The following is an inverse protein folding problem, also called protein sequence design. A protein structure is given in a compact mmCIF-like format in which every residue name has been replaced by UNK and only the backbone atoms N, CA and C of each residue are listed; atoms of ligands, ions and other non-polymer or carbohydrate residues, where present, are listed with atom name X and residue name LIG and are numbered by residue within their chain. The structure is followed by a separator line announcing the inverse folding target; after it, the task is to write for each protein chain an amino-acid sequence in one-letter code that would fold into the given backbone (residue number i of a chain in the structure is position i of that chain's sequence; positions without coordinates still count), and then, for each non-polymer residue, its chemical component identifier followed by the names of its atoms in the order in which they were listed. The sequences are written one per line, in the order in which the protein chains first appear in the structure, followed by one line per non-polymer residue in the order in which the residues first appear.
data_IF_701545398759
#
_entry.id   IF_701545398759
#
_cell.length_a   1.000
_cell.length_b   1.000
_cell.length_c   1.000
_cell.angle_alpha   90.00
_cell.angle_beta   90.00
_cell.angle_gamma   90.00
#
_symmetry.space_group_name_H-M   'P 1'
#
loop_
_entity.id
_entity.type
_entity.pdbx_description
1 polymer ?
#
# COMPACT_ATOMS: atom_id res chain seq x y z
N UNK A 1 70.21 36.25 -44.54
CA UNK A 1 69.92 34.71 -44.12
C UNK A 1 68.83 35.05 -42.94
N UNK A 2 67.87 34.85 -43.17
CA UNK A 2 66.99 35.30 -41.76
C UNK A 2 66.25 33.80 -41.52
N UNK A 3 66.25 33.53 -40.41
CA UNK A 3 66.02 32.19 -39.69
C UNK A 3 64.63 32.69 -38.72
N UNK A 4 63.54 32.49 -39.81
CA UNK A 4 61.98 32.26 -38.79
C UNK A 4 62.35 31.42 -37.57
N UNK A 5 61.01 31.69 -36.78
CA UNK A 5 61.17 31.11 -35.54
C UNK A 5 59.28 30.74 -35.61
N UNK A 6 59.27 29.59 -36.09
CA UNK A 6 57.92 28.87 -35.83
C UNK A 6 57.42 28.91 -34.22
N UNK A 7 56.43 29.68 -33.78
CA UNK A 7 55.83 29.31 -32.47
C UNK A 7 54.12 28.46 -32.38
N UNK A 8 54.81 27.00 -32.31
CA UNK A 8 53.70 26.65 -32.13
C UNK A 8 52.68 26.84 -30.83
N UNK A 9 51.68 27.19 -31.63
CA UNK A 9 50.25 27.43 -30.34
C UNK A 9 49.68 25.77 -30.23
N UNK A 10 49.44 25.42 -28.29
CA UNK A 10 48.97 24.31 -28.15
C UNK A 10 47.85 24.56 -28.12
N UNK A 11 46.35 24.22 -28.09
CA UNK A 11 44.96 24.59 -27.94
C UNK A 11 44.74 23.40 -27.46
N UNK A 12 45.14 23.48 -25.72
CA UNK A 12 44.53 22.68 -24.71
C UNK A 12 43.04 22.33 -25.15
N UNK A 13 42.38 21.78 -25.36
CA UNK A 13 40.54 21.11 -25.24
C UNK A 13 40.55 20.45 -24.10
N UNK A 14 40.04 21.19 -22.90
CA UNK A 14 39.53 20.60 -21.92
C UNK A 14 38.19 20.24 -21.97
N UNK A 15 38.37 18.38 -22.15
CA UNK A 15 37.00 17.69 -21.92
C UNK A 15 36.73 18.11 -20.42
N UNK A 16 35.44 18.67 -20.50
CA UNK A 16 34.55 18.64 -19.10
C UNK A 16 33.75 17.78 -19.29
N UNK A 17 33.49 16.55 -18.68
CA UNK A 17 33.32 15.59 -18.55
C UNK A 17 32.38 15.76 -17.54
N UNK A 18 31.14 15.77 -18.26
CA UNK A 18 29.60 16.36 -17.24
C UNK A 18 29.29 14.96 -17.03
N UNK A 19 29.31 14.74 -15.31
CA UNK A 19 29.23 13.74 -14.73
C UNK A 19 27.71 13.91 -14.81
N UNK A 20 26.91 13.40 -15.47
CA UNK A 20 25.48 12.60 -15.38
C UNK A 20 24.95 12.08 -13.67
N UNK A 21 24.54 13.31 -13.12
CA UNK A 21 24.13 12.34 -11.33
C UNK A 21 23.33 11.12 -11.77
N UNK A 22 24.22 9.86 -11.35
CA UNK A 22 23.67 8.53 -12.01
C UNK A 22 22.91 8.63 -10.57
N UNK A 23 21.27 8.12 -10.68
CA UNK A 23 20.47 8.25 -9.44
C UNK A 23 20.82 7.42 -8.09
N UNK A 24 21.01 8.22 -7.31
CA UNK A 24 21.74 6.67 -6.14
C UNK A 24 21.32 5.43 -6.13
N UNK A 25 21.23 4.54 -6.17
CA UNK A 25 20.38 3.41 -5.95
C UNK A 25 20.30 3.18 -4.32
N UNK A 26 18.92 2.69 -4.09
CA UNK A 26 18.63 2.73 -2.41
C UNK A 26 19.30 1.95 -1.88
N UNK A 27 20.01 1.91 -0.83
CA UNK A 27 20.40 0.76 0.37
C UNK A 27 19.36 0.41 0.71
N UNK A 28 18.80 0.39 0.88
CA UNK A 28 16.93 -0.22 1.57
C UNK A 28 15.71 0.86 1.51
N UNK A 29 15.34 0.80 2.48
CA UNK A 29 14.00 1.28 2.95
C UNK A 29 14.12 1.41 4.69
N UNK A 30 13.34 2.78 4.75
CA UNK A 30 13.00 3.10 6.26
C UNK A 30 11.56 3.59 6.29
N UNK A 31 11.27 3.00 7.44
CA UNK A 31 9.27 3.77 7.78
C UNK A 31 9.88 5.00 8.05
N UNK A 32 8.57 6.49 8.07
CA UNK A 32 8.42 7.84 8.04
C UNK A 32 7.00 7.77 8.98
N UNK A 33 7.03 7.63 10.44
CA UNK A 33 5.71 7.92 10.64
C UNK A 33 4.73 9.33 10.40
N UNK A 34 4.10 9.60 9.42
CA UNK A 34 3.17 10.40 9.28
C UNK A 34 2.21 11.39 10.59
N UNK A 35 1.40 9.96 10.95
CA UNK A 35 0.66 10.26 12.52
C UNK A 35 0.47 8.75 13.21
N UNK A 36 0.33 9.24 14.19
CA UNK A 36 0.45 7.96 15.26
C UNK A 36 -0.23 7.72 16.58
N UNK A 37 -0.99 6.75 17.07
CA UNK A 37 -1.53 6.73 18.54
C UNK A 37 -0.23 7.08 19.38
N UNK A 38 -0.15 7.72 20.64
CA UNK A 38 -0.91 8.33 21.11
C UNK A 38 -1.32 9.81 20.73
N UNK A 39 -0.73 10.53 19.78
CA UNK A 39 -0.89 12.02 19.21
C UNK A 39 -2.52 12.08 18.47
N UNK A 40 -2.60 11.24 17.56
CA UNK A 40 -3.99 11.09 17.81
C UNK A 40 -4.63 9.80 18.24
N UNK A 41 -5.65 10.21 19.06
CA UNK A 41 -6.09 8.99 19.84
C UNK A 41 -7.56 8.52 19.41
N UNK A 42 -7.59 8.80 17.79
CA UNK A 42 -8.15 7.63 17.03
C UNK A 42 -7.65 6.79 16.35
N UNK A 43 -6.37 7.20 15.75
CA UNK A 43 -5.83 6.11 15.53
C UNK A 43 -4.76 4.67 16.05
N UNK A 44 -6.06 4.16 16.12
CA UNK A 44 -5.53 2.74 17.23
C UNK A 44 -5.94 1.65 16.01
N UNK A 45 -5.26 0.84 15.63
CA UNK A 45 -5.16 -0.45 15.15
C UNK A 45 -5.50 0.02 13.82
N UNK A 46 -5.03 0.79 12.91
CA UNK A 46 -5.50 1.37 11.67
C UNK A 46 -5.38 -0.09 10.70
N UNK A 47 -6.75 -0.74 10.05
CA UNK A 47 -6.45 -1.38 8.74
C UNK A 47 -6.59 -0.93 7.40
N UNK A 48 -7.59 -0.46 6.73
CA UNK A 48 -7.95 -0.24 5.36
C UNK A 48 -7.68 1.19 5.47
N UNK A 49 -7.14 1.58 4.25
CA UNK A 49 -6.88 2.67 3.52
C UNK A 49 -7.23 2.86 2.58
N UNK A 50 -7.47 3.99 1.98
CA UNK A 50 -8.25 4.66 0.90
C UNK A 50 -8.42 5.80 0.53
N UNK A 51 -8.33 6.32 -0.98
CA UNK A 51 -8.41 7.70 -1.28
C UNK A 51 -9.59 7.88 -2.28
N UNK A 52 -10.04 8.80 -2.91
CA UNK A 52 -10.41 9.16 -3.52
C UNK A 52 -9.76 9.54 -4.47
N UNK A 53 -9.67 10.26 -6.47
CA UNK A 53 -8.85 10.00 -6.93
C UNK A 53 -7.72 11.64 -6.63
N UNK A 54 -7.97 12.54 -6.10
CA UNK A 54 -7.20 13.81 -5.44
C UNK A 54 -7.75 13.78 -3.94
N UNK A 55 -8.90 13.36 -3.12
CA UNK A 55 -8.72 13.62 -1.84
C UNK A 55 -8.06 12.94 -0.74
N UNK A 56 -8.00 13.39 1.22
CA UNK A 56 -6.97 12.69 1.70
C UNK A 56 -7.51 11.44 1.87
N UNK A 57 -6.26 10.73 2.64
CA UNK A 57 -7.01 8.85 3.05
C UNK A 57 -8.04 9.09 3.71
N UNK A 58 -8.74 8.40 3.41
CA UNK A 58 -9.27 7.24 4.85
C UNK A 58 -8.94 6.57 5.08
N UNK A 59 -8.65 6.17 6.71
CA UNK A 59 -8.35 5.06 7.63
C UNK A 59 -9.24 4.20 8.22
N UNK A 60 -9.15 3.24 8.47
CA UNK A 60 -10.30 2.07 9.15
C UNK A 60 -9.90 1.79 10.37
N UNK A 61 -9.67 2.72 11.46
CA UNK A 61 -9.34 2.75 12.54
C UNK A 61 -10.34 1.38 13.65
N UNK A 62 -9.73 0.52 13.46
CA UNK A 62 -10.54 -0.83 13.69
C UNK A 62 -10.78 -0.92 15.53
N UNK A 63 -9.57 -0.12 16.02
CA UNK A 63 -9.58 -0.34 17.47
C UNK A 63 -10.60 0.84 18.11
N UNK A 64 -10.99 1.75 17.12
CA UNK A 64 -12.30 2.93 17.27
C UNK A 64 -13.44 3.18 17.04
N UNK A 65 -13.61 1.72 15.96
CA UNK A 65 -14.59 1.66 15.02
C UNK A 65 -15.50 3.11 14.40
N UNK A 66 -14.11 3.86 13.67
CA UNK A 66 -14.49 4.95 12.66
C UNK A 66 -13.48 4.94 11.64
N UNK A 67 -14.12 5.90 10.82
CA UNK A 67 -12.91 6.31 9.57
C UNK A 67 -12.45 7.64 10.02
N UNK A 68 -11.03 8.08 10.11
CA UNK A 68 -10.91 9.21 10.08
C UNK A 68 -9.93 9.62 8.79
N UNK A 69 -9.52 10.54 8.50
CA UNK A 69 -8.87 11.51 7.37
C UNK A 69 -7.50 12.00 7.49
N UNK A 70 -6.70 12.13 6.50
CA UNK A 70 -5.47 12.45 6.70
C UNK A 70 -5.39 12.79 5.31
N UNK A 71 -4.85 14.11 5.54
CA UNK A 71 -4.56 15.02 3.69
C UNK A 71 -2.69 14.81 3.89
N UNK A 72 -2.25 14.24 3.60
CA UNK A 72 -0.65 14.58 3.13
C UNK A 72 -0.53 15.01 1.62
N UNK A 73 0.20 16.07 2.27
CA UNK A 73 1.05 16.53 0.90
C UNK A 73 2.45 15.87 0.33
N UNK A 74 1.92 16.02 -1.09
CA UNK A 74 2.72 14.97 -2.07
C UNK A 74 4.18 15.30 -2.29
N UNK A 75 4.46 16.11 -1.70
CA UNK A 75 6.09 16.92 -1.94
C UNK A 75 6.87 16.69 -0.52
N UNK A 76 6.41 17.24 0.80
CA UNK A 76 6.67 17.50 1.91
C UNK A 76 6.14 15.91 2.66
N UNK A 77 5.36 15.61 2.64
CA UNK A 77 5.34 14.60 3.30
C UNK A 77 4.26 15.30 4.71
N UNK A 78 4.23 16.48 4.48
CA UNK A 78 3.41 16.85 5.66
C UNK A 78 1.88 16.86 5.71
N UNK A 79 1.56 16.25 7.09
CA UNK A 79 0.54 15.67 7.51
C UNK A 79 -0.36 16.30 8.44
N UNK A 80 -1.76 16.12 8.00
CA UNK A 80 -2.73 17.17 8.77
C UNK A 80 -4.24 15.91 8.54
N UNK A 81 -4.41 15.99 10.15
CA UNK A 81 -5.70 15.31 10.52
C UNK A 81 -6.98 15.98 9.88
N UNK A 82 -8.01 15.94 9.68
CA UNK A 82 -8.82 16.56 9.21
C UNK A 82 -9.92 16.07 10.42
N UNK A 83 -10.66 16.82 10.60
CA UNK A 83 -12.37 17.16 11.83
C UNK A 83 -12.83 16.51 11.91
N UNK A 84 -13.84 15.59 10.28
CA UNK A 84 -14.17 14.48 10.19
C UNK A 84 -13.84 13.45 10.63
N UNK A 85 -14.57 13.12 11.15
CA UNK A 85 -14.57 11.48 11.83
C UNK A 85 -15.60 10.62 11.97
N UNK A 86 -15.77 9.77 10.89
CA UNK A 86 -16.55 8.97 10.41
C UNK A 86 -17.06 7.74 11.53
N UNK A 87 -18.17 7.57 12.22
CA UNK A 87 -18.74 6.33 13.31
C UNK A 87 -19.34 5.47 12.47
N UNK A 88 -18.51 4.54 12.33
CA UNK A 88 -18.64 3.26 11.35
C UNK A 88 -19.92 1.98 12.10
N UNK A 89 -21.29 2.37 11.85
CA UNK A 89 -22.08 1.33 12.19
C UNK A 89 -22.17 0.09 12.54
N UNK A 90 -22.65 -0.95 13.51
CA UNK A 90 -22.32 -2.25 13.89
C UNK A 90 -22.14 -2.59 15.12
N UNK A 91 -21.60 -3.80 15.66
CA UNK A 91 -21.14 -4.42 16.94
C UNK A 91 -19.22 -4.77 16.49
N UNK A 92 -19.37 -5.11 15.45
CA UNK A 92 -17.72 -5.26 15.25
C UNK A 92 -17.01 -3.79 14.35
N UNK A 93 -15.71 -4.34 14.75
CA UNK A 93 -14.73 -3.26 14.12
C UNK A 93 -14.75 -3.19 12.81
N UNK A 94 -14.12 -2.02 12.47
CA UNK A 94 -14.46 -1.95 10.90
C UNK A 94 -13.23 -2.48 10.36
N UNK A 95 -12.86 -2.73 9.46
CA UNK A 95 -11.70 -3.78 8.72
C UNK A 95 -11.23 -2.65 7.31
N UNK A 96 -11.90 -3.51 6.39
CA UNK A 96 -11.84 -2.92 4.79
C UNK A 96 -12.03 -1.56 4.42
N UNK A 97 -11.75 -1.18 3.79
CA UNK A 97 -12.65 0.15 2.81
C UNK A 97 -12.20 0.42 1.88
N UNK A 98 -12.92 1.04 1.05
CA UNK A 98 -12.86 1.48 -0.54
C UNK A 98 -13.53 2.69 -0.63
N UNK A 99 -13.26 3.33 -1.84
CA UNK A 99 -13.27 4.44 -2.44
C UNK A 99 -14.79 4.01 -3.77
N UNK A 100 -15.99 4.70 -3.69
CA UNK A 100 -16.93 4.26 -4.42
C UNK A 100 -17.11 5.67 -5.75
N UNK A 101 -16.52 5.65 -6.84
CA UNK A 101 -16.65 6.64 -7.84
C UNK A 101 -17.97 6.94 -8.71
N UNK A 102 -18.92 6.18 -8.50
CA UNK A 102 -20.01 5.96 -8.81
C UNK A 102 -21.26 5.94 -8.26
N UNK A 103 -21.86 6.38 -9.04
CA UNK A 103 -23.94 6.76 -8.06
C UNK A 103 -24.28 5.58 -7.32
N UNK A 104 -23.73 4.32 -7.82
CA UNK A 104 -24.39 2.93 -6.63
C UNK A 104 -23.98 2.90 -5.26
N UNK A 105 -24.61 2.11 -4.87
CA UNK A 105 -24.56 1.79 -3.32
C UNK A 105 -25.84 3.19 -2.93
N UNK A 106 -26.45 3.56 -3.17
CA UNK A 106 -27.38 4.68 -2.61
C UNK A 106 -25.84 6.09 -2.83
N UNK A 107 -25.14 5.93 -3.61
CA UNK A 107 -23.93 7.56 -3.91
C UNK A 107 -23.41 7.25 -3.00
N UNK A 108 -23.28 6.65 -2.07
CA UNK A 108 -21.93 6.34 -0.84
C UNK A 108 -20.92 6.59 -2.16
N UNK A 109 -19.79 7.50 -1.48
CA UNK A 109 -18.79 7.81 -1.85
C UNK A 109 -17.63 6.58 -1.08
N UNK A 110 -17.54 6.21 -0.04
CA UNK A 110 -17.15 5.21 1.18
C UNK A 110 -17.63 3.81 1.40
N UNK A 111 -17.13 3.61 1.18
CA UNK A 111 -18.03 1.17 1.31
C UNK A 111 -16.85 1.24 2.44
N UNK A 112 -17.49 0.31 3.31
CA UNK A 112 -16.87 -0.26 4.79
C UNK A 112 -16.94 -1.71 4.95
N UNK A 113 -16.47 -2.63 5.39
CA UNK A 113 -16.81 -4.02 5.62
C UNK A 113 -16.30 -4.11 7.33
N UNK A 114 -16.51 -4.81 8.03
CA UNK A 114 -16.56 -4.89 10.02
C UNK A 114 -16.56 -6.33 9.97
N UNK A 115 -16.23 -6.42 11.02
CA UNK A 115 -15.74 -8.07 11.51
C UNK A 115 -17.05 -8.91 12.00
N UNK A 116 -18.09 -8.16 12.40
CA UNK A 116 -19.43 -8.28 12.50
C UNK A 116 -20.42 -9.04 11.42
N UNK A 117 -19.75 -8.22 9.93
CA UNK A 117 -20.28 -8.86 9.29
C UNK A 117 -21.17 -7.75 8.58
N UNK A 118 -21.15 -6.54 8.94
CA UNK A 118 -21.57 -5.41 8.69
C UNK A 118 -21.01 -4.61 7.19
N UNK A 119 -21.82 -4.70 6.44
CA UNK A 119 -21.43 -3.34 5.62
C UNK A 119 -22.26 -2.16 5.58
N UNK A 120 -21.29 -1.26 5.50
CA UNK A 120 -21.87 0.11 5.13
C UNK A 120 -21.04 1.54 4.75
N UNK A 121 -22.22 2.39 4.35
CA UNK A 121 -21.68 3.30 3.27
C UNK A 121 -21.34 4.70 3.89
N UNK A 122 -21.02 5.76 3.38
CA UNK A 122 -20.99 7.24 3.92
C UNK A 122 -20.49 7.89 2.64
N UNK A 123 -21.50 9.15 2.35
CA UNK A 123 -21.50 10.35 1.74
C UNK A 123 -21.48 11.61 2.26
N UNK A 124 -21.38 12.62 1.74
CA UNK A 124 -21.31 14.06 2.45
C UNK A 124 -22.86 14.53 3.07
N UNK A 125 -23.47 13.92 3.18
CA UNK A 125 -25.27 14.06 3.71
C UNK A 125 -25.14 13.62 4.70
N UNK A 126 -24.26 12.09 5.16
CA UNK A 126 -24.51 12.06 6.41
C UNK A 126 -23.79 12.48 7.25
N UNK A 127 -23.32 13.48 7.23
CA UNK A 127 -22.13 13.93 8.14
C UNK A 127 -21.13 13.17 8.98
N UNK A 128 -21.34 13.11 10.15
CA UNK A 128 -20.41 11.87 11.21
C UNK A 128 -20.65 10.79 10.90
N UNK A 129 -21.71 10.06 10.81
CA UNK A 129 -22.08 8.70 10.65
C UNK A 129 -22.09 8.17 9.18
N UNK A 130 -21.99 6.77 8.98
CA UNK A 130 -22.18 5.64 7.86
C UNK A 130 -23.69 5.17 8.11
N UNK A 131 -23.98 5.00 7.39
CA UNK A 131 -25.15 4.25 6.96
C UNK A 131 -24.94 2.60 6.68
N UNK A 132 -25.93 2.00 7.58
CA UNK A 132 -25.64 0.61 7.15
C UNK A 132 -26.52 0.42 5.34
N UNK A 133 -25.98 -0.70 5.23
CA UNK A 133 -25.86 -1.15 3.57
C UNK A 133 -26.28 -2.68 3.99
N UNK A 134 -25.91 -3.27 4.50
CA UNK A 134 -25.99 -4.74 5.05
C UNK A 134 -25.94 -4.56 6.76
N UNK A 135 -26.79 -4.96 7.46
CA UNK A 135 -26.78 -5.48 8.52
C UNK A 135 -25.73 -6.90 8.97
N UNK A 136 -24.85 -6.53 10.48
CA UNK A 136 -24.23 -7.65 10.49
C UNK A 136 -25.02 -9.15 10.75
N UNK A 137 -24.00 -10.12 10.95
CA UNK A 137 -24.17 -11.56 10.97
C UNK A 137 -23.19 -12.21 11.63
N UNK A 138 -23.58 -12.85 12.73
CA UNK A 138 -22.48 -14.09 13.62
C UNK A 138 -22.00 -15.04 12.01
N UNK A 139 -22.71 -15.38 11.16
CA UNK A 139 -22.15 -16.25 10.46
C UNK A 139 -20.81 -15.54 9.17
N UNK A 140 -20.70 -14.28 9.63
CA UNK A 140 -19.75 -13.50 8.75
C UNK A 140 -18.51 -12.90 9.46
N UNK A 141 -17.65 -12.29 8.89
CA UNK A 141 -16.58 -11.60 9.32
C UNK A 141 -15.83 -11.31 8.10
N UNK A 142 -15.93 -10.09 8.36
CA UNK A 142 -15.36 -9.03 6.64
C UNK A 142 -13.60 -8.62 7.18
N UNK A 143 -12.42 -9.01 6.64
CA UNK A 143 -11.24 -8.44 6.88
C UNK A 143 -10.66 -7.91 5.64
N UNK A 144 -11.10 -7.90 4.31
CA UNK A 144 -11.15 -6.69 3.63
C UNK A 144 -12.02 -6.34 2.61
N UNK A 145 -11.59 -5.25 1.62
CA UNK A 145 -12.70 -5.13 0.99
C UNK A 145 -11.85 -4.70 -0.66
N UNK A 146 -12.73 -4.82 -1.56
CA UNK A 146 -12.61 -4.47 -3.02
C UNK A 146 -13.40 -3.75 -3.44
N UNK A 147 -13.54 -3.13 -4.66
CA UNK A 147 -14.53 -2.22 -5.43
C UNK A 147 -14.03 -2.32 -7.02
N UNK A 148 -14.79 -2.99 -7.51
CA UNK A 148 -14.85 -2.99 -9.69
C UNK A 148 -16.11 -2.14 -9.61
N UNK A 149 -16.11 -1.98 -11.34
CA UNK A 149 -17.02 -1.52 -12.17
C UNK A 149 -17.26 -3.09 -13.35
N UNK A 150 -17.72 -3.50 -13.60
CA UNK A 150 -18.21 -4.68 -14.58
C UNK A 150 -19.08 -4.28 -15.38
N UNK A 151 -19.34 -4.34 -16.61
CA UNK A 151 -20.31 -4.32 -17.58
C UNK A 151 -21.76 -3.07 -17.05
N UNK A 152 -20.78 -1.99 -16.54
CA UNK A 152 -21.47 -0.90 -16.13
C UNK A 152 -21.92 -0.97 -14.88
N UNK A 153 -22.27 -2.06 -14.14
CA UNK A 153 -22.37 -2.03 -12.45
C UNK A 153 -21.23 -2.45 -11.80
N UNK A 154 -21.73 -1.69 -10.60
CA UNK A 154 -20.46 -1.53 -9.65
C UNK A 154 -20.71 -2.92 -8.57
N UNK A 155 -19.86 -3.21 -8.01
CA UNK A 155 -19.72 -4.69 -7.02
C UNK A 155 -18.72 -4.49 -5.52
N UNK A 156 -18.99 -4.46 -4.58
CA UNK A 156 -18.28 -4.40 -3.69
C UNK A 156 -18.04 -5.97 -3.06
N UNK A 157 -16.82 -6.09 -2.74
CA UNK A 157 -16.53 -8.05 -2.83
C UNK A 157 -15.20 -7.63 -1.42
N UNK A 158 -15.73 -8.51 -0.27
CA UNK A 158 -16.20 -8.73 1.28
C UNK A 158 -15.06 -10.46 1.23
N UNK A 159 -13.69 -9.75 1.71
CA UNK A 159 -13.16 -10.86 2.13
C UNK A 159 -13.96 -11.57 3.48
N UNK A 160 -14.09 -12.63 3.46
CA UNK A 160 -15.24 -13.56 4.39
C UNK A 160 -14.07 -14.58 5.43
N UNK A 161 -13.59 -13.34 6.28
CA UNK A 161 -13.00 -14.69 6.64
C UNK A 161 -13.71 -16.13 7.59
N UNK A 162 -14.72 -15.88 8.09
CA UNK A 162 -15.63 -16.91 8.41
C UNK A 162 -15.96 -18.21 7.84
N UNK A 163 -16.41 -17.98 6.66
CA UNK A 163 -17.08 -18.81 5.70
C UNK A 163 -15.70 -19.06 4.64
N UNK A 164 -14.67 -18.76 4.21
CA UNK A 164 -13.88 -19.04 3.61
C UNK A 164 -14.15 -18.16 2.15
N UNK A 165 -15.07 -17.31 2.24
CA UNK A 165 -15.62 -17.11 0.72
C UNK A 165 -15.41 -15.72 -0.01
N UNK A 166 -15.35 -15.29 -0.45
CA UNK A 166 -15.28 -13.81 -1.67
C UNK A 166 -17.16 -13.47 -1.58
N UNK A 167 -17.55 -12.56 -0.47
CA UNK A 167 -18.86 -12.24 -0.58
C UNK A 167 -19.34 -10.90 -1.73
N UNK A 168 -19.95 -11.21 -2.73
CA UNK A 168 -20.00 -9.83 -3.25
C UNK A 168 -21.74 -9.14 -3.17
N UNK A 169 -21.12 -7.65 -2.70
CA UNK A 169 -22.37 -7.10 -2.78
C UNK A 169 -22.63 -6.40 -4.27
N UNK A 170 -24.01 -6.19 -4.49
CA UNK A 170 -24.15 -5.09 -5.84
C UNK A 170 -24.25 -4.12 -5.64
N UNK A 171 -23.91 -3.01 -6.38
CA UNK A 171 -24.06 -1.64 -6.21
C UNK A 171 -25.89 -1.17 -6.49
N UNK A 172 -26.46 -2.20 -6.97
CA UNK A 172 -27.64 -1.92 -7.19
C UNK A 172 -28.37 -3.06 -7.22
N UNK A 173 -29.71 -3.25 -7.29
CA UNK A 173 -30.85 -4.93 -7.38
C UNK A 173 -30.66 -5.12 -8.76
N UNK A 174 -30.46 -4.19 -9.94
CA UNK A 174 -30.34 -4.62 -11.23
C UNK A 174 -29.24 -5.41 -11.77
N UNK A 175 -27.98 -4.97 -10.95
CA UNK A 175 -26.62 -5.47 -11.50
C UNK A 175 -27.10 -7.05 -11.59
N UNK A 176 -25.89 -7.84 -12.84
CA UNK A 176 -26.40 -8.91 -12.79
C UNK A 176 -25.55 -9.33 -11.51
N UNK A 177 -25.69 -11.25 -11.66
CA UNK A 177 -24.92 -11.82 -11.15
C UNK A 177 -23.35 -12.17 -11.62
N UNK A 178 -22.26 -11.96 -10.75
CA UNK A 178 -21.39 -12.29 -11.21
C UNK A 178 -20.69 -14.17 -12.04
N UNK A 179 -20.04 -14.15 -12.82
CA UNK A 179 -20.16 -15.85 -13.71
C UNK A 179 -19.31 -16.68 -12.80
N UNK A 180 -17.97 -15.82 -12.06
CA UNK A 180 -17.18 -16.49 -11.14
C UNK A 180 -17.56 -16.97 -9.37
N UNK A 181 -16.71 -17.57 -9.03
CA UNK A 181 -17.05 -17.89 -7.25
C UNK A 181 -15.96 -17.53 -6.80
N UNK A 182 -14.92 -17.04 -7.27
CA UNK A 182 -13.60 -16.81 -6.44
C UNK A 182 -13.23 -18.03 -5.67
N UNK A 183 -12.63 -19.15 -6.21
CA UNK A 183 -12.83 -20.24 -5.94
C UNK A 183 -11.23 -20.62 -6.65
N UNK A 184 -10.43 -20.86 -5.56
CA UNK A 184 -9.17 -21.91 -6.15
C UNK A 184 -9.29 -23.36 -5.61
N UNK A 185 -9.36 -24.35 -6.41
CA UNK A 185 -9.65 -25.62 -5.96
C UNK A 185 -8.34 -26.49 -5.55
N UNK A 186 -7.41 -25.78 -5.41
CA UNK A 186 -5.76 -25.91 -4.90
C UNK A 186 -5.20 -25.21 -3.55
N UNK A 187 -6.66 -24.62 -2.77
CA UNK A 187 -6.40 -23.87 -1.63
C UNK A 187 -6.28 -24.88 -0.85
N UNK A 188 -5.44 -24.67 0.16
CA UNK A 188 -5.00 -25.91 1.14
C UNK A 188 -6.52 -25.03 2.50
N UNK A 189 -7.12 -26.79 3.07
CA UNK A 189 -8.24 -26.49 3.83
C UNK A 189 -7.30 -25.63 4.93
N UNK A 190 -8.87 -24.94 6.06
CA UNK A 190 -8.43 -23.96 7.10
C UNK A 190 -7.66 -22.90 6.72
N UNK A 191 -7.46 -22.55 4.88
CA UNK A 191 -7.41 -21.16 4.51
C UNK A 191 -8.69 -19.87 4.49
N UNK A 192 -8.68 -18.84 4.43
CA UNK A 192 -10.03 -18.47 4.49
C UNK A 192 -8.93 -16.95 3.87
N UNK A 193 -10.04 -16.42 2.41
CA UNK A 193 -9.51 -14.70 2.53
C UNK A 193 -9.51 -13.81 3.42
N UNK A 194 -8.37 -13.25 3.62
CA UNK A 194 -7.64 -12.09 4.44
C UNK A 194 -7.67 -10.81 4.25
N UNK A 195 -7.60 -10.29 2.88
CA UNK A 195 -7.91 -9.52 1.96
C UNK A 195 -8.21 -9.28 0.72
N UNK A 196 -8.61 -8.36 0.09
CA UNK A 196 -8.73 -8.12 -1.54
C UNK A 196 -8.83 -7.13 -1.85
N UNK A 197 -8.28 -7.11 -3.39
CA UNK A 197 -7.67 -5.68 -4.05
C UNK A 197 -7.89 -5.63 -5.24
N UNK A 198 -8.31 -4.68 -5.25
CA UNK A 198 -8.65 -4.26 -7.09
C UNK A 198 -7.05 -3.27 -7.17
N UNK A 199 -6.11 -4.13 -8.14
CA UNK A 199 -5.04 -3.71 -8.55
C UNK A 199 -4.84 -3.63 -10.18
N UNK A 200 -5.00 -2.47 -10.73
CA UNK A 200 -4.76 -2.67 -12.27
C UNK A 200 -6.33 -3.31 -13.14
N UNK A 201 -7.12 -3.46 -12.49
CA UNK A 201 -8.11 -4.47 -13.40
C UNK A 201 -8.70 -5.91 -12.78
N UNK A 202 -7.64 -6.30 -12.15
CA UNK A 202 -7.84 -7.39 -11.45
C UNK A 202 -7.53 -7.83 -10.42
N UNK A 203 -8.05 -8.45 -9.64
CA UNK A 203 -8.77 -8.79 -7.43
C UNK A 203 -7.69 -9.89 -7.52
N UNK A 204 -6.69 -9.38 -6.69
CA UNK A 204 -5.86 -10.35 -5.95
C UNK A 204 -6.36 -10.50 -4.16
N UNK A 205 -6.28 -11.52 -3.87
CA UNK A 205 -6.67 -12.84 -2.32
C UNK A 205 -5.46 -12.41 -2.09
N UNK A 206 -5.37 -12.60 -0.64
CA UNK A 206 -4.65 -12.88 0.54
C UNK A 206 -5.34 -13.64 1.17
N UNK A 207 -4.82 -14.95 1.55
CA UNK A 207 -5.58 -15.97 2.92
C UNK A 207 -4.77 -16.18 3.54
N UNK A 208 -5.07 -16.42 5.04
CA UNK A 208 -4.44 -16.19 6.31
C UNK A 208 -5.09 -17.66 6.38
N UNK A 209 -4.12 -18.75 7.20
CA UNK A 209 -5.05 -19.73 8.12
C UNK A 209 -5.56 -19.39 9.09
N UNK A 210 -6.83 -20.07 9.32
CA UNK A 210 -8.07 -19.22 10.67
C UNK A 210 -7.70 -20.42 11.88
N UNK A 211 -7.90 -19.12 12.58
CA UNK A 211 -8.09 -19.96 14.15
C UNK A 211 -9.07 -20.79 14.49
N UNK A 212 -9.61 -21.27 15.76
CA UNK A 212 -10.53 -22.25 15.64
C UNK A 212 -11.55 -21.78 15.88
N UNK A 213 -11.94 -20.24 15.90
CA UNK A 213 -13.27 -19.25 15.68
C UNK A 213 -13.87 -19.27 14.67
N UNK A 214 -12.77 -19.23 13.40
CA UNK A 214 -12.42 -18.50 12.31
C UNK A 214 -13.31 -17.28 11.97
N UNK A 215 -12.75 -16.80 13.76
CA UNK A 215 -12.76 -15.09 13.24
C UNK A 215 -11.38 -14.38 13.39
N UNK A 216 -10.07 -15.00 14.03
CA UNK A 216 -8.56 -14.39 13.39
C UNK A 216 -7.81 -15.32 13.15
N UNK A 217 -6.91 -15.10 12.51
CA UNK A 217 -5.66 -15.41 11.66
C UNK A 217 -4.59 -16.26 12.97
N UNK A 218 -3.93 -17.41 12.46
CA UNK A 218 -3.02 -17.74 13.19
C UNK A 218 -1.22 -17.76 12.24
N UNK A 219 -0.79 -16.35 12.43
CA UNK A 219 0.57 -15.75 11.81
C UNK A 219 1.57 -17.07 12.32
N UNK A 220 2.21 -17.50 11.11
CA UNK A 220 3.16 -18.31 11.31
C UNK A 220 3.80 -18.20 10.11
N UNK A 221 5.73 -18.43 9.79
CA UNK A 221 6.26 -18.57 8.72
C UNK A 221 5.52 -19.20 7.74
N UNK A 222 5.12 -19.41 6.53
CA UNK A 222 4.37 -20.14 5.41
C UNK A 222 2.72 -19.85 5.67
N UNK A 223 2.19 -19.27 6.61
CA UNK A 223 0.69 -19.13 6.94
C UNK A 223 0.07 -18.50 6.01
N UNK A 224 0.42 -18.48 4.49
CA UNK A 224 -0.36 -17.46 3.56
C UNK A 224 0.20 -17.99 2.05
N UNK A 225 -1.23 -17.66 1.36
CA UNK A 225 -1.71 -17.94 -0.25
C UNK A 225 -1.85 -16.61 -0.77
N UNK A 226 -1.89 -15.96 -1.76
CA UNK A 226 -1.74 -15.39 -2.58
C UNK A 226 -2.62 -15.90 -4.08
N UNK A 227 -3.51 -15.16 -4.22
CA UNK A 227 -4.18 -15.59 -5.47
C UNK A 227 -4.77 -14.24 -6.63
N UNK A 228 -5.09 -14.49 -7.83
CA UNK A 228 -5.57 -13.35 -8.95
C UNK A 228 -6.27 -14.00 -9.46
N UNK A 229 -7.41 -12.85 -9.54
CA UNK A 229 -8.71 -13.63 -10.20
C UNK A 229 -9.63 -12.31 -11.00
N UNK A 230 -9.98 -12.68 -12.30
CA UNK A 230 -10.72 -11.52 -12.50
C UNK A 230 -12.01 -11.01 -12.11
N UNK A 231 -12.58 -9.71 -12.25
CA UNK A 231 -13.38 -9.12 -11.77
C UNK A 231 -14.68 -9.96 -11.61
N UNK A 232 -14.87 -10.46 -12.41
CA UNK A 232 -15.85 -11.70 -12.07
C UNK A 232 -15.91 -12.94 -11.66
N UNK A 233 -15.05 -12.46 -10.85
CA UNK A 233 -14.38 -14.12 -10.02
C UNK A 233 -14.02 -15.25 -10.44
N UNK A 234 -13.57 -15.29 -11.87
CA UNK A 234 -12.97 -16.34 -12.09
C UNK A 234 -11.17 -16.72 -11.60
N UNK A 235 -10.81 -17.96 -11.38
CA UNK A 235 -9.74 -18.01 -11.10
C UNK A 235 -8.71 -17.71 -12.35
N UNK A 236 -7.46 -16.83 -12.43
CA UNK A 236 -6.57 -16.83 -13.10
C UNK A 236 -4.92 -17.39 -13.32
N UNK A 237 -4.87 -17.30 -11.39
CA UNK A 237 -3.30 -18.18 -11.40
C UNK A 237 -3.20 -18.09 -9.77
N UNK A 238 -2.55 -18.88 -9.10
CA UNK A 238 -1.76 -18.19 -8.03
C UNK A 238 -0.83 -17.49 -7.66
N UNK A 239 -0.35 -16.56 -7.17
CA UNK A 239 0.51 -15.45 -7.61
C UNK A 239 1.90 -16.34 -6.15
N UNK A 240 1.63 -16.57 -5.05
CA UNK A 240 2.36 -17.32 -4.25
C UNK A 240 1.58 -18.07 -2.91
N UNK A 241 2.34 -19.42 -2.49
CA UNK A 241 1.91 -20.25 -1.59
C UNK A 241 3.75 -20.37 -0.53
N UNK A 242 2.90 -20.24 0.92
CA UNK A 242 4.12 -20.70 1.88
C UNK A 242 4.86 -19.52 2.05
N UNK A 243 6.15 -20.39 2.01
CA UNK A 243 7.35 -19.58 1.77
C UNK A 243 7.48 -18.29 2.98
N UNK A 244 7.45 -17.16 2.29
CA UNK A 244 7.88 -16.14 2.99
C UNK A 244 6.72 -15.48 3.46
N UNK A 245 5.31 -16.11 3.12
CA UNK A 245 4.23 -15.71 3.84
C UNK A 245 3.73 -16.00 5.10
N UNK A 246 3.06 -14.50 5.53
CA UNK A 246 3.19 -14.99 7.00
C UNK A 246 1.51 -13.79 7.69
N UNK A 247 0.37 -14.65 7.02
CA UNK A 247 -1.06 -13.77 7.29
C UNK A 247 -0.86 -12.79 6.64
N UNK A 248 -0.69 -12.84 5.20
CA UNK A 248 -0.38 -11.36 4.45
C UNK A 248 -1.90 -10.73 4.54
N UNK A 249 -1.78 -9.50 4.58
CA UNK A 249 -2.95 -8.46 4.22
C UNK A 249 -2.55 -7.56 3.45
N UNK A 250 -1.28 -6.75 3.41
CA UNK A 250 -1.44 -5.63 2.80
C UNK A 250 -1.12 -5.81 0.74
N UNK A 251 -1.42 -5.57 0.05
CA UNK A 251 -1.58 -5.31 -1.40
C UNK A 251 -1.16 -4.24 -2.24
N UNK A 252 -0.62 -4.16 -3.00
CA UNK A 252 -0.09 -3.09 -3.84
C UNK A 252 1.19 -3.26 -4.62
N UNK A 253 0.46 -2.30 -6.46
CA UNK A 253 1.85 -2.39 -6.79
C UNK A 253 2.92 -1.72 -6.33
N UNK A 254 3.77 -2.11 -6.71
CA UNK A 254 5.44 -0.92 -5.93
C UNK A 254 5.50 0.36 -6.93
N UNK A 255 4.96 1.59 -6.44
CA UNK A 255 5.39 2.76 -7.37
C UNK A 255 6.73 2.75 -7.08
N UNK A 256 7.12 4.10 -8.05
CA UNK A 256 8.74 4.14 -8.97
C UNK A 256 9.51 4.33 -7.34
N UNK A 257 9.13 5.01 -6.51
CA UNK A 257 10.33 5.23 -5.43
C UNK A 257 11.09 4.10 -5.16
N UNK A 258 10.08 2.77 -4.90
CA UNK A 258 10.45 1.47 -4.95
C UNK A 258 11.62 0.88 -5.71
N UNK A 259 12.67 1.90 -6.68
CA UNK A 259 13.28 1.69 -7.67
C UNK A 259 13.30 0.06 -8.67
N UNK A 260 14.17 -0.85 -8.42
CA UNK A 260 13.77 -2.03 -8.82
C UNK A 260 12.86 -2.98 -8.79
N UNK A 261 12.20 -2.52 -7.55
CA UNK A 261 10.70 -3.26 -7.41
C UNK A 261 9.62 -2.65 -8.31
N UNK A 262 9.76 -1.58 -8.82
CA UNK A 262 8.81 -1.20 -9.31
C UNK A 262 7.62 -1.79 -10.24
N UNK A 263 6.05 -1.59 -10.10
CA UNK A 263 5.58 -2.53 -10.80
C UNK A 263 5.41 -4.26 -10.27
N UNK A 264 5.90 -4.38 -9.33
CA UNK A 264 6.39 -5.40 -8.79
C UNK A 264 4.38 -5.73 -7.41
N UNK A 265 4.15 -7.16 -7.62
CA UNK A 265 2.87 -6.89 -6.45
C UNK A 265 3.57 -6.65 -5.18
N UNK A 266 3.36 -6.17 -4.13
CA UNK A 266 3.67 -5.98 -2.87
C UNK A 266 2.75 -6.65 -2.27
N UNK A 267 2.80 -7.86 -0.85
CA UNK A 267 2.49 -8.46 -0.03
C UNK A 267 2.88 -8.43 1.39
N UNK A 268 2.14 -7.76 1.81
CA UNK A 268 2.42 -6.57 3.00
C UNK A 268 2.05 -8.38 4.26
N UNK A 269 2.91 -8.79 5.59
CA UNK A 269 2.28 -9.57 6.17
C UNK A 269 2.25 -9.10 7.48
N UNK A 270 0.74 -9.26 7.94
CA UNK A 270 0.33 -8.88 9.02
C UNK A 270 1.21 -9.45 10.40
N UNK A 271 1.56 -10.72 10.08
CA UNK A 271 2.07 -11.78 11.23
C UNK A 271 3.85 -11.45 11.62
N UNK A 272 4.75 -11.12 10.38
CA UNK A 272 5.90 -11.12 10.35
C UNK A 272 6.42 -9.44 10.20
N UNK A 273 5.21 -8.86 9.72
CA UNK A 273 5.45 -7.08 9.15
C UNK A 273 6.49 -7.22 7.81
N UNK A 274 6.59 -7.99 6.95
CA UNK A 274 7.68 -8.01 6.00
C UNK A 274 6.98 -7.81 4.60
N UNK A 275 7.80 -6.89 3.59
CA UNK A 275 7.16 -7.06 2.30
C UNK A 275 7.87 -7.89 1.33
N UNK A 276 6.90 -8.90 0.98
CA UNK A 276 7.44 -9.43 -0.35
C UNK A 276 6.97 -8.71 -1.98
N UNK A 277 8.04 -9.08 -2.51
CA UNK A 277 7.50 -8.69 -4.02
C UNK A 277 7.67 -9.46 -4.60
N UNK A 278 6.61 -9.79 -6.02
CA UNK A 278 6.86 -10.78 -7.08
C UNK A 278 6.48 -10.25 -8.15
N UNK A 279 7.19 -10.15 -8.88
CA UNK A 279 7.03 -9.96 -10.36
C UNK A 279 5.70 -10.69 -11.04
N UNK A 280 4.88 -9.74 -10.97
CA UNK A 280 3.58 -10.74 -12.24
C UNK A 280 3.34 -10.29 -13.71
N UNK A 281 4.72 -9.54 -14.45
CA UNK A 281 4.29 -9.02 -15.28
C UNK A 281 4.21 -9.65 -16.66
N UNK A 282 4.10 -11.23 -16.53
CA UNK A 282 3.89 -12.19 -17.76
C UNK A 282 2.28 -12.88 -16.66
N UNK A 283 1.94 -13.67 -17.82
CA UNK A 283 1.30 -14.51 -17.96
C UNK A 283 1.69 -15.84 -17.69
N UNK A 284 2.65 -16.20 -17.11
CA UNK A 284 3.72 -17.48 -16.60
C UNK A 284 3.20 -17.50 -14.86
N UNK A 285 3.67 -17.98 -14.90
CA UNK A 285 3.92 -18.69 -13.13
C UNK A 285 4.71 -17.23 -12.53
N UNK A 286 4.26 -16.48 -11.00
CA UNK A 286 4.42 -15.36 -11.04
C UNK A 286 5.84 -15.16 -10.12
N UNK A 287 7.29 -14.61 -9.89
CA UNK A 287 8.08 -14.97 -9.48
C UNK A 287 8.85 -13.62 -8.25
N UNK A 288 9.27 -14.90 -6.92
CA UNK A 288 9.63 -13.62 -6.35
C UNK A 288 10.63 -13.09 -6.30
N UNK A 289 10.82 -11.75 -6.19
CA UNK A 289 11.66 -11.21 -6.56
C UNK A 289 12.52 -11.19 -5.13
N UNK A 290 11.96 -10.88 -3.97
CA UNK A 290 12.52 -10.63 -3.17
C UNK A 290 11.74 -10.03 -1.85
N UNK A 291 12.56 -10.02 -0.10
CA UNK A 291 11.71 -8.82 0.41
C UNK A 291 11.98 -7.71 0.64
N UNK A 292 11.30 -6.81 0.41
CA UNK A 292 11.76 -5.24 0.82
C UNK A 292 13.50 -5.07 1.74
N UNK A 293 13.91 -4.76 1.37
CA UNK A 293 15.40 -4.46 2.65
C UNK A 293 14.97 -3.06 3.15
N UNK A 294 15.47 -3.12 4.53
CA UNK A 294 15.55 -2.22 5.54
C UNK A 294 16.89 -1.91 5.25
N UNK A 295 17.14 -0.68 5.96
CA UNK A 295 18.50 -0.07 6.08
C UNK A 295 19.42 -1.31 6.55
N UNK A 296 20.06 -1.32 6.01
CA UNK A 296 21.53 -2.21 6.16
C UNK A 296 21.16 -3.75 5.82
N UNK A 297 20.35 -3.76 4.81
CA UNK A 297 20.11 -5.31 4.31
C UNK A 297 19.63 -6.23 5.05
N UNK A 298 19.24 -6.04 6.10
CA UNK A 298 18.06 -6.56 6.85
C UNK A 298 16.30 -6.62 6.59
N UNK A 299 16.08 -7.75 6.40
CA UNK A 299 14.21 -7.26 5.51
C UNK A 299 13.88 -6.14 6.47
N UNK A 300 12.93 -4.95 5.56
CA UNK A 300 12.02 -4.11 6.37
C UNK A 300 11.22 -5.03 7.37
N UNK A 301 10.83 -3.95 8.43
CA UNK A 301 9.92 -4.81 9.14
C UNK A 301 9.09 -3.63 9.96
N UNK A 302 7.37 -3.86 9.57
CA UNK A 302 6.63 -2.87 10.71
C UNK A 302 6.17 -3.71 11.21
N UNK A 303 5.42 -3.57 12.60
CA UNK A 303 5.35 -4.08 13.32
C UNK A 303 3.66 -4.38 13.20
N UNK A 304 2.85 -5.39 13.35
CA UNK A 304 1.36 -5.18 13.15
C UNK A 304 1.13 -4.50 11.49
N UNK A 305 1.82 -4.83 10.39
CA UNK A 305 1.19 -4.01 9.58
C UNK A 305 0.17 -4.21 8.57
N UNK A 306 -0.64 -3.57 8.25
CA UNK A 306 -2.41 -3.89 7.59
C UNK A 306 -1.34 -3.46 6.06
N UNK A 307 -2.28 -2.17 6.07
CA UNK A 307 -2.59 -1.69 4.62
C UNK A 307 -1.08 -1.44 4.06
N UNK A 308 -1.15 -1.62 2.54
CA UNK A 308 -0.22 -0.73 1.56
C UNK A 308 -0.89 0.02 0.44
N UNK A 309 -0.75 1.33 0.13
CA UNK A 309 -0.97 1.76 -1.04
C UNK A 309 -0.21 2.87 -1.63
N UNK A 310 -0.06 3.40 -2.70
CA UNK A 310 0.13 4.29 -3.34
C UNK A 310 -0.51 5.65 -3.06
N UNK A 311 -0.08 6.45 -3.19
CA UNK A 311 -0.72 8.10 -3.04
C UNK A 311 -1.35 7.99 -4.65
N UNK A 312 -2.27 9.57 -4.22
CA UNK A 312 -3.02 10.28 -5.69
C UNK A 312 -2.07 11.01 -5.95
N UNK A 313 -1.11 11.90 -5.81
CA UNK A 313 -1.01 13.06 -5.82
C UNK A 313 -1.86 14.21 -5.77
N UNK A 314 -2.73 14.35 -4.77
CA UNK A 314 -3.63 15.00 -4.63
C UNK A 314 -3.09 15.27 -2.71
N UNK A 315 -4.16 15.15 -2.26
CA UNK A 315 -4.42 14.72 -0.91
C UNK A 315 -4.29 13.59 0.21
N UNK A 316 -3.73 12.70 -0.91
CA UNK A 316 -3.37 11.35 -0.30
C UNK A 316 -2.14 11.10 -0.49
N UNK A 317 -1.44 12.37 -0.47
CA UNK A 317 0.59 11.75 -0.84
C UNK A 317 0.75 11.36 -2.20
N UNK A 318 1.87 11.60 -2.44
CA UNK A 318 2.59 10.82 -3.59
C UNK A 318 2.22 9.52 -3.97
N UNK A 319 1.67 9.86 -5.53
CA UNK A 319 1.39 8.72 -6.34
C UNK A 319 2.69 7.99 -6.20
N UNK A 320 4.39 8.84 -6.01
CA UNK A 320 4.95 7.76 -6.42
C UNK A 320 5.50 6.58 -5.31
N UNK A 321 5.40 7.40 -4.41
CA UNK A 321 5.83 6.77 -2.59
C UNK A 321 4.36 5.88 -2.67
N UNK A 322 4.92 4.84 -1.51
CA UNK A 322 4.03 3.82 -0.45
C UNK A 322 3.62 4.16 0.62
N UNK A 323 2.79 4.33 0.79
CA UNK A 323 1.63 4.12 2.21
C UNK A 323 1.41 3.18 2.89
N UNK A 324 1.60 3.23 4.42
CA UNK A 324 0.88 1.54 4.95
C UNK A 324 0.39 2.32 5.98
N UNK A 325 -0.59 1.54 6.78
CA UNK A 325 -1.00 1.30 8.16
C UNK A 325 -0.50 0.51 8.63
N UNK A 326 -0.55 0.42 10.21
CA UNK A 326 -0.11 -0.60 11.13
C UNK A 326 -0.37 -0.53 12.12
N UNK A 327 -0.85 -1.59 13.22
CA UNK A 327 -1.17 -1.66 14.62
C UNK A 327 -0.30 -2.00 15.32
N UNK A 328 0.72 -1.48 16.11
CA UNK A 328 2.15 -2.00 16.81
C UNK A 328 1.49 -2.39 17.86
N UNK A 329 2.20 -3.31 18.68
CA UNK A 329 2.40 -3.84 20.36
C UNK A 329 0.83 -4.20 20.54
N UNK A 330 1.42 -5.50 19.53
CA UNK A 330 -0.17 -6.43 19.45
C UNK A 330 -1.53 -5.48 19.51
N UNK A 331 -1.78 -4.59 18.18
CA UNK A 331 -3.04 -3.79 17.71
C UNK A 331 -3.50 -2.84 19.13
N UNK A 332 -2.82 -2.65 20.15
CA UNK A 332 -2.86 -1.22 20.86
C UNK A 332 -2.28 -0.34 20.65
N UNK A 333 -1.48 0.12 19.62
CA UNK A 333 -0.97 0.69 19.39
C UNK A 333 -1.54 1.45 17.54
N UNK A 334 -0.98 2.59 17.03
CA UNK A 334 -1.64 2.85 15.71
C UNK A 334 -0.38 3.85 14.95
N UNK A 335 -0.25 3.54 13.27
CA UNK A 335 -0.11 4.52 12.47
C UNK A 335 0.26 4.79 11.07
N UNK A 336 -0.18 5.68 10.68
CA UNK A 336 -0.39 5.89 9.45
C UNK A 336 1.34 6.54 9.08
N UNK A 337 1.95 5.88 8.07
CA UNK A 337 2.92 5.82 7.47
C UNK A 337 3.64 5.96 6.24
N UNK A 338 4.93 6.39 6.04
CA UNK A 338 5.41 5.73 4.29
C UNK A 338 6.28 5.38 4.33
N UNK A 339 6.72 4.54 3.11
CA UNK A 339 8.39 4.13 3.44
C UNK A 339 9.34 5.17 2.07
N UNK A 340 10.31 5.35 2.65
CA UNK A 340 11.44 6.21 2.03
C UNK A 340 12.92 5.41 1.75
N UNK A 341 13.45 5.92 0.61
CA UNK A 341 14.49 5.35 -0.03
C UNK A 341 15.75 5.53 1.31
N UNK A 342 16.87 5.09 1.73
CA UNK A 342 17.87 4.97 2.23
C UNK A 342 18.46 5.35 1.36
N UNK A 343 19.91 6.04 1.40
CA UNK A 343 20.50 6.69 0.16
C UNK A 343 21.70 5.84 0.88
N UNK A 344 22.66 4.67 -0.12
CA UNK A 344 23.93 4.24 -0.04
C UNK A 344 24.77 4.62 0.73
N UNK A 345 25.40 4.77 1.51
CA UNK A 345 26.83 5.17 2.01
C UNK A 345 28.13 5.89 1.01
N UNK A 346 27.91 4.86 -0.08
CA UNK A 346 28.75 5.31 -1.32
C UNK A 346 28.78 6.92 -2.10
N UNK A 347 27.40 7.20 -2.32
CA UNK A 347 26.43 7.96 -3.04
C UNK A 347 26.76 9.42 -2.01
N UNK A 348 26.97 9.37 -0.62
CA UNK A 348 27.40 10.39 0.42
C UNK A 348 28.15 10.74 0.27
N UNK A 349 29.01 10.27 0.23
CA UNK A 349 30.71 10.13 0.48
C UNK A 349 31.27 11.27 -1.00
N UNK A 350 30.30 10.29 -2.14
CA UNK A 350 30.51 11.40 -3.65
C UNK A 350 29.39 12.99 -3.24
N UNK A 351 28.90 13.17 -2.86
CA UNK A 351 28.30 14.51 -2.64
C UNK A 351 29.34 15.22 -1.84
N UNK A 352 29.77 14.83 -0.61
CA UNK A 352 30.55 15.40 0.22
C UNK A 352 32.03 15.50 -0.31
N UNK A 353 32.41 15.25 -1.29
CA UNK A 353 33.95 15.11 -2.38
C UNK A 353 33.65 16.43 -3.35
N UNK A 354 32.29 16.69 -4.01
CA UNK A 354 31.75 17.07 -4.68
C UNK A 354 31.42 18.70 -4.15
N UNK A 355 31.40 18.47 -2.41
CA UNK A 355 31.61 19.98 -1.75
C UNK A 355 32.37 20.09 -1.38
N UNK A 356 33.40 19.58 -0.56
CA UNK A 356 34.61 20.13 -0.72
C UNK A 356 35.49 20.52 -1.95
N UNK A 357 35.69 19.96 -3.13
CA UNK A 357 35.96 20.61 -4.44
C UNK A 357 35.63 21.50 -4.97
N UNK A 358 34.53 21.33 -4.39
CA UNK A 358 33.64 22.84 -5.18
C UNK A 358 33.72 24.24 -4.17
N UNK A 359 34.50 24.33 -3.00
CA UNK A 359 34.76 25.00 -1.94
C UNK A 359 36.28 25.02 -2.20
N UNK A 360 37.28 24.22 -2.67
CA UNK A 360 38.49 24.65 -2.93
C UNK A 360 38.47 25.60 -3.82
N UNK A 361 37.57 24.98 -4.95
CA UNK A 361 37.72 26.20 -6.46
C UNK A 361 37.25 27.27 -6.37
N UNK A 362 36.14 27.54 -4.95
CA UNK A 362 36.07 28.46 -4.69
C UNK A 362 37.04 29.48 -4.23
N UNK A 363 37.25 28.86 -3.35
CA UNK A 363 38.57 29.95 -2.61
C UNK A 363 39.90 30.24 -2.84
N UNK A 364 40.09 29.10 -4.49
CA UNK A 364 41.19 29.57 -4.95
C UNK A 364 41.01 31.22 -5.88
N UNK A 365 39.51 31.08 -6.52
CA UNK A 365 39.29 32.19 -6.97
C UNK A 365 39.46 33.69 -6.40
N UNK A 366 39.01 33.68 -5.43
CA UNK A 366 38.84 34.98 -4.24
C UNK A 366 40.69 35.51 -4.38
N UNK A 367 41.49 34.50 -3.95
CA UNK A 367 42.50 34.70 -4.01
C UNK A 367 43.95 35.17 -4.86
N UNK A 368 43.01 35.37 -5.93
CA UNK A 368 43.45 36.10 -7.68
C UNK A 368 43.10 37.50 -8.27
N UNK A 369 41.93 38.34 -7.00
CA UNK A 369 41.96 39.19 -7.01
C UNK A 369 42.13 40.19 -6.19
#
# INVERSE_FOLDING_TARGET
MQTSKLALLALGLGLAVMAIPQAASAAGFQTKVLDSYPTDSSLINPWGISASSSGPFWVSDNGKKVSTLYSVNPTTDATTKLSLVVTIPGNGSVTGQVFNDTASFGGDSFLFVSEDGTVSGWRGILGTAAETLQAGSTANVYKGSAFATLGGSSYLYAANFKTGTIDVLKGSAAAPNLSGSFTDSNLTSGYAPFNIQNLAGNLFVTYALQDATKSGDLAGAGHGFVDEFDTSGNYMRRIASGGGLDSPWGLALAPSSLGSFTGDLLVGNFGDGRINAFDISGTGTPVLVGQLPGAGASPLTIDGLWALTPGNNGGAGSSQKLYYTAGPSAETGGVLGVLVPVPEASSLMTFGLLLILGGIAAVRRTKKA
#
